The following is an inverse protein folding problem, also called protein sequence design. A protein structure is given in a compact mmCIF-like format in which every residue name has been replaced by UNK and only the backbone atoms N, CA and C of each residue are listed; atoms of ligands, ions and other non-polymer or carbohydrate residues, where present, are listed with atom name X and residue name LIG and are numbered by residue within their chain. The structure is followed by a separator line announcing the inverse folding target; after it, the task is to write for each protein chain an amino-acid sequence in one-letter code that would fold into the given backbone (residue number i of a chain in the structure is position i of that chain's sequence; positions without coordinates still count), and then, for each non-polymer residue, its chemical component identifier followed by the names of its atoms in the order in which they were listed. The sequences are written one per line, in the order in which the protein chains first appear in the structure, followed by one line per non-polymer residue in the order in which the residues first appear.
data_IF_032871104198
#
_entry.id   IF_032871104198
#
_cell.length_a   1.000
_cell.length_b   1.000
_cell.length_c   1.000
_cell.angle_alpha   90.00
_cell.angle_beta   90.00
_cell.angle_gamma   90.00
#
_symmetry.space_group_name_H-M   'P 1'
#
loop_
_entity.id
_entity.type
_entity.pdbx_description
1 polymer ?
#
# COMPACT_ATOMS: atom_id res chain seq x y z
N UNK A 1 -20.70 11.65 29.75
CA UNK A 1 -19.40 10.87 29.05
C UNK A 1 -19.06 11.71 28.03
N UNK A 2 -18.09 12.34 27.76
CA UNK A 2 -17.92 12.93 26.71
C UNK A 2 -17.83 12.48 25.31
N UNK A 3 -18.68 12.44 24.44
CA UNK A 3 -18.63 12.01 23.19
C UNK A 3 -17.50 12.85 22.31
N UNK A 4 -16.82 11.68 21.61
CA UNK A 4 -15.84 12.48 20.77
C UNK A 4 -16.26 13.89 19.67
N UNK A 5 -16.03 14.35 19.41
CA UNK A 5 -16.76 15.98 18.51
C UNK A 5 -16.58 16.09 17.34
N UNK A 6 -17.85 15.49 17.06
CA UNK A 6 -17.94 15.17 15.34
C UNK A 6 -17.54 15.72 14.04
N UNK A 7 -16.27 16.29 14.85
CA UNK A 7 -14.81 16.59 13.41
C UNK A 7 -13.80 15.35 13.32
N UNK A 8 -13.74 15.07 14.45
CA UNK A 8 -12.53 13.97 14.55
C UNK A 8 -13.12 12.68 13.44
N UNK A 9 -14.80 12.21 13.56
CA UNK A 9 -15.01 11.06 13.30
C UNK A 9 -15.26 11.24 11.56
N UNK A 10 -15.16 12.89 11.52
CA UNK A 10 -15.11 13.06 9.93
C UNK A 10 -13.70 12.66 9.13
N UNK A 11 -12.98 13.32 10.06
CA UNK A 11 -11.13 12.94 9.59
C UNK A 11 -11.22 11.54 9.54
N UNK A 12 -11.46 10.47 10.45
CA UNK A 12 -11.32 9.20 9.89
C UNK A 12 -12.32 8.54 9.22
N UNK A 13 -13.35 8.90 8.85
CA UNK A 13 -13.94 8.29 7.45
C UNK A 13 -13.30 9.26 6.11
N UNK A 14 -12.71 10.38 6.23
CA UNK A 14 -11.68 11.07 5.37
C UNK A 14 -10.63 10.53 4.71
N UNK A 15 -10.10 9.80 6.14
CA UNK A 15 -8.61 8.72 5.59
C UNK A 15 -9.26 7.41 5.47
N UNK A 16 -9.86 7.04 5.56
CA UNK A 16 -10.37 5.62 5.36
C UNK A 16 -11.07 5.55 3.86
N UNK A 17 -11.86 6.59 3.23
CA UNK A 17 -12.18 6.78 2.01
C UNK A 17 -11.35 7.05 1.22
N UNK A 18 -10.19 7.96 1.46
CA UNK A 18 -9.00 8.16 0.72
C UNK A 18 -7.96 7.03 0.22
N UNK A 19 -7.70 6.08 1.61
CA UNK A 19 -6.48 5.16 1.19
C UNK A 19 -7.75 3.72 0.52
N UNK A 20 -8.83 4.03 1.12
CA UNK A 20 -9.54 3.04 0.30
C UNK A 20 -9.16 3.09 -1.70
N UNK A 21 -9.74 4.24 -1.84
CA UNK A 21 -9.15 4.73 -3.61
C UNK A 21 -8.25 4.72 -3.78
N UNK A 22 -6.95 5.18 -3.03
CA UNK A 22 -5.80 4.68 -3.23
C UNK A 22 -5.52 2.84 -2.98
N UNK A 23 -5.77 2.23 -2.64
CA UNK A 23 -6.22 0.93 -3.07
C UNK A 23 -6.58 0.43 -4.51
N UNK A 24 -7.91 0.70 -4.58
CA UNK A 24 -8.48 0.29 -5.34
C UNK A 24 -7.82 1.44 -7.22
N UNK A 25 -7.84 2.33 -7.44
CA UNK A 25 -6.60 2.84 -8.11
C UNK A 25 -5.36 1.82 -8.25
N UNK A 26 -4.57 1.56 -7.20
CA UNK A 26 -3.17 0.88 -7.54
C UNK A 26 -4.23 -0.57 -8.09
N UNK A 27 -4.26 -0.86 -7.86
CA UNK A 27 -5.02 -2.48 -8.26
C UNK A 27 -5.30 -2.28 -9.56
N UNK A 28 -6.12 -1.30 -9.56
CA UNK A 28 -6.56 -1.14 -11.28
C UNK A 28 -5.57 -0.98 -12.04
N UNK A 29 -4.54 0.12 -11.98
CA UNK A 29 -3.46 0.63 -12.74
C UNK A 29 -2.75 -0.78 -12.87
N UNK A 30 -2.09 -1.85 -11.85
CA UNK A 30 -1.44 -2.80 -12.17
C UNK A 30 -1.91 -3.54 -12.87
N UNK A 31 -3.53 -3.86 -12.97
CA UNK A 31 -3.90 -5.14 -13.69
C UNK A 31 -3.71 -4.38 -15.48
N UNK A 32 -4.36 -3.14 -15.28
CA UNK A 32 -3.96 -1.96 -16.93
C UNK A 32 -2.84 -2.42 -17.81
N UNK A 33 -1.64 -2.20 -16.62
CA UNK A 33 -0.04 -2.33 -17.26
C UNK A 33 0.46 -4.07 -17.38
N UNK A 34 -0.17 -4.60 -16.57
CA UNK A 34 -0.07 -5.95 -17.32
C UNK A 34 -0.61 -6.77 -17.93
N UNK A 35 -1.86 -6.53 -18.19
CA UNK A 35 -2.46 -6.89 -19.26
C UNK A 35 -2.22 -5.92 -20.46
N UNK A 36 -1.45 -5.22 -20.80
CA UNK A 36 -0.93 -5.19 -21.84
C UNK A 36 -1.78 -3.40 -22.26
N UNK A 37 -2.68 -2.88 -21.61
CA UNK A 37 -3.83 -1.66 -22.21
C UNK A 37 -3.04 -0.30 -22.26
N UNK A 38 -2.05 -0.41 -21.07
CA UNK A 38 -1.56 1.14 -21.26
C UNK A 38 0.21 0.34 -21.29
N UNK A 39 1.31 1.12 -22.00
CA UNK A 39 2.54 0.99 -21.92
C UNK A 39 2.93 1.57 -20.27
N UNK A 40 3.94 0.63 -19.70
CA UNK A 40 4.88 1.31 -18.42
C UNK A 40 5.35 2.24 -18.91
N UNK A 41 5.59 3.10 -17.67
CA UNK A 41 6.35 4.34 -17.97
C UNK A 41 7.95 3.96 -18.46
N UNK A 42 8.16 4.26 -19.08
CA UNK A 42 9.80 4.55 -19.76
C UNK A 42 11.32 4.62 -18.91
N UNK A 43 10.75 4.44 -18.25
CA UNK A 43 12.11 4.75 -16.57
C UNK A 43 13.30 4.96 -17.33
N UNK A 44 13.70 3.31 -17.95
CA UNK A 44 15.10 2.51 -18.21
C UNK A 44 14.79 2.64 -20.06
N UNK A 45 16.07 3.61 -20.38
CA UNK A 45 16.61 2.97 -21.87
C UNK A 45 17.74 2.32 -22.32
N UNK A 46 17.52 1.40 -22.07
CA UNK A 46 19.05 0.36 -22.54
C UNK A 46 19.23 0.19 -23.78
N UNK A 47 20.64 0.57 -23.97
CA UNK A 47 20.59 0.38 -25.34
C UNK A 47 20.80 -0.81 -26.31
N UNK A 48 20.86 -0.89 -27.35
CA UNK A 48 20.80 -2.22 -27.99
C UNK A 48 22.23 -2.87 -28.09
N UNK A 49 22.06 -3.93 -27.58
CA UNK A 49 23.22 -4.84 -27.80
C UNK A 49 23.25 -5.46 -29.45
N UNK A 50 24.41 -4.53 -30.01
CA UNK A 50 25.00 -5.56 -31.42
C UNK A 50 26.43 -6.27 -31.54
N UNK A 51 26.42 -7.30 -31.95
CA UNK A 51 27.68 -7.48 -32.16
C UNK A 51 28.05 -6.84 -33.61
N UNK A 52 29.49 -7.15 -34.44
CA UNK A 52 29.63 -6.35 -35.39
C UNK A 52 29.98 -7.74 -36.22
N UNK A 53 28.93 -8.10 -37.17
CA UNK A 53 28.70 -8.94 -38.12
C UNK A 53 30.18 -8.76 -39.66
N UNK A 54 30.14 -9.89 -39.78
CA UNK A 54 31.58 -10.10 -41.39
C UNK A 54 31.11 -9.32 -42.15
N UNK A 55 29.91 -8.67 -42.34
CA UNK A 55 30.22 -7.75 -43.54
C UNK A 55 30.00 -6.24 -43.30
N UNK A 56 30.10 -5.75 -41.94
CA UNK A 56 29.86 -4.31 -41.53
C UNK A 56 28.44 -4.19 -40.75
N UNK A 57 27.77 -5.06 -41.32
CA UNK A 57 26.24 -5.02 -40.67
C UNK A 57 26.16 -5.86 -39.30
N UNK A 58 25.96 -4.52 -38.40
CA UNK A 58 25.52 -4.69 -36.93
C UNK A 58 24.38 -5.76 -36.98
N UNK A 59 24.67 -6.70 -36.16
CA UNK A 59 23.01 -7.88 -35.82
C UNK A 59 23.03 -7.59 -34.36
N UNK A 60 21.97 -6.87 -34.37
CA UNK A 60 20.94 -6.69 -33.36
C UNK A 60 20.45 -7.91 -32.23
N UNK A 61 21.33 -8.52 -30.74
CA UNK A 61 21.05 -9.91 -30.49
C UNK A 61 19.96 -9.41 -29.51
N UNK A 62 19.63 -8.44 -28.93
CA UNK A 62 19.09 -7.83 -28.14
C UNK A 62 18.47 -6.04 -28.71
N UNK A 63 16.81 -5.98 -28.88
CA UNK A 63 16.92 -4.61 -28.86
C UNK A 63 16.79 -4.02 -27.57
N UNK A 64 17.46 -2.88 -27.33
CA UNK A 64 17.24 -2.11 -26.05
C UNK A 64 16.20 -1.25 -25.92
N UNK A 65 15.08 -1.55 -26.37
CA UNK A 65 13.49 -1.27 -26.44
C UNK A 65 12.68 -2.66 -25.21
N UNK A 66 13.10 -3.91 -25.86
CA UNK A 66 12.71 -5.47 -25.31
C UNK A 66 13.76 -5.27 -23.73
N UNK A 67 14.64 -4.99 -24.15
CA UNK A 67 15.50 -5.39 -22.55
C UNK A 67 15.21 -4.11 -21.39
N UNK A 68 14.47 -2.77 -22.16
CA UNK A 68 14.15 -1.80 -21.07
C UNK A 68 12.86 -1.82 -20.47
N UNK A 69 11.98 -3.20 -21.16
CA UNK A 69 10.92 -3.68 -20.45
C UNK A 69 10.81 -4.42 -19.56
N UNK A 70 11.25 -5.19 -19.38
CA UNK A 70 11.21 -5.81 -18.27
C UNK A 70 11.43 -4.85 -16.67
N UNK A 71 12.62 -4.04 -16.57
CA UNK A 71 12.97 -3.20 -15.43
C UNK A 71 11.84 -2.08 -15.83
N UNK A 72 11.26 -1.56 -16.42
CA UNK A 72 10.16 -0.84 -16.30
C UNK A 72 8.87 -1.11 -16.13
N UNK A 73 8.57 -2.25 -16.20
CA UNK A 73 7.73 -3.01 -16.01
C UNK A 73 7.38 -3.60 -14.11
N UNK A 74 8.68 -3.66 -13.93
CA UNK A 74 8.92 -4.43 -12.54
C UNK A 74 9.16 -2.98 -11.37
N UNK A 75 9.68 -1.82 -12.15
CA UNK A 75 9.45 -0.74 -11.10
C UNK A 75 8.42 -0.23 -11.44
N UNK A 76 7.52 0.13 -11.91
CA UNK A 76 6.02 -0.17 -11.87
C UNK A 76 5.32 -0.59 -11.34
N UNK A 77 5.89 -2.09 -11.06
CA UNK A 77 5.07 -2.58 -9.72
C UNK A 77 5.37 -2.59 -8.91
N UNK A 78 6.91 -2.09 -8.60
CA UNK A 78 7.15 -1.86 -7.09
C UNK A 78 6.59 -0.76 -6.86
N UNK A 79 6.48 0.62 -7.59
CA UNK A 79 6.11 2.09 -7.46
C UNK A 79 4.12 1.70 -6.71
N UNK A 80 3.51 0.71 -7.74
CA UNK A 80 2.37 0.61 -7.48
C UNK A 80 1.83 0.09 -6.10
N UNK A 81 2.72 -1.06 -6.07
CA UNK A 81 2.81 -1.70 -4.58
C UNK A 81 3.13 -1.20 -3.25
N UNK A 82 4.10 0.20 -3.44
CA UNK A 82 4.31 0.95 -2.42
C UNK A 82 2.96 1.71 -2.24
N UNK A 83 2.34 2.37 -3.19
CA UNK A 83 1.27 3.17 -3.39
C UNK A 83 -0.15 2.03 -2.50
N UNK A 84 -0.25 1.21 -3.00
CA UNK A 84 -0.85 0.04 -2.38
C UNK A 84 -0.74 -0.04 -0.75
N UNK A 85 0.80 -0.33 -0.32
CA UNK A 85 0.55 -0.58 1.21
C UNK A 85 0.71 1.56 2.03
N UNK A 86 0.96 2.17 0.83
CA UNK A 86 0.70 3.35 1.97
C UNK A 86 -0.90 3.56 1.69
N UNK A 87 -1.55 2.77 0.94
CA UNK A 87 -2.92 3.43 1.13
C UNK A 87 -3.70 2.69 2.25
N UNK A 88 -3.19 1.31 2.10
CA UNK A 88 -3.33 0.51 3.49
C UNK A 88 -3.37 1.29 4.45
N UNK A 89 -2.20 1.38 4.77
CA UNK A 89 -1.49 2.11 6.12
C UNK A 89 -2.63 3.58 6.26
N UNK A 90 -2.93 4.10 5.22
CA UNK A 90 -3.81 5.40 5.50
C UNK A 90 -5.12 5.31 5.73
N UNK A 91 -5.72 4.05 5.48
CA UNK A 91 -7.46 3.49 5.87
C UNK A 91 -7.05 2.74 7.07
N UNK A 92 -5.81 1.86 7.45
CA UNK A 92 -5.65 1.57 9.01
C UNK A 92 -5.85 2.69 9.89
N UNK A 93 -5.16 3.87 9.53
CA UNK A 93 -5.00 5.46 10.50
C UNK A 93 -6.99 5.83 10.46
N UNK A 94 -7.63 5.71 9.48
CA UNK A 94 -8.96 5.95 9.34
C UNK A 94 -9.93 5.12 10.19
N UNK A 95 -9.51 4.12 10.59
CA UNK A 95 -10.35 3.03 11.40
C UNK A 95 -9.79 3.03 12.63
N UNK A 96 -8.81 3.35 12.88
CA UNK A 96 -8.42 3.16 14.41
C UNK A 96 -8.66 4.59 14.96
N UNK A 97 -9.23 5.96 14.11
CA UNK A 97 -9.48 6.64 14.43
C UNK A 97 -11.16 6.80 15.22
N UNK A 98 -12.06 6.25 14.11
CA UNK A 98 -13.41 6.12 13.94
C UNK A 98 -13.71 4.91 15.31
N UNK A 99 -12.87 4.33 15.75
CA UNK A 99 -12.87 3.58 16.55
C UNK A 99 -13.12 3.73 17.86
N UNK A 100 -13.97 3.90 18.62
CA UNK A 100 -14.02 4.49 20.15
C UNK A 100 -12.92 3.44 21.06
N UNK A 101 -12.15 4.01 22.00
CA UNK A 101 -11.06 3.02 22.99
C UNK A 101 -12.25 2.38 24.36
N UNK A 102 -12.73 1.49 23.81
CA UNK A 102 -13.15 0.95 25.09
C UNK A 102 -12.73 0.32 25.78
N UNK A 103 -11.44 1.06 27.07
CA UNK A 103 -11.01 1.01 27.84
C UNK A 103 -12.41 -0.05 29.27
N UNK A 104 -11.93 -1.05 28.60
CA UNK A 104 -12.91 -2.57 30.18
C UNK A 104 -11.44 -2.17 30.77
N UNK A 105 -12.24 -1.52 32.38
CA UNK A 105 -11.09 -1.89 33.54
C UNK A 105 -11.35 -3.06 34.28
N UNK A 106 -10.74 -4.04 33.70
CA UNK A 106 -10.31 -5.25 35.04
C UNK A 106 -10.35 -4.90 36.18
N UNK A 107 -10.59 -4.51 37.01
CA UNK A 107 -10.88 -4.64 38.27
C UNK A 107 -9.79 -5.90 38.96
N UNK A 108 -8.42 -5.95 39.51
CA UNK A 108 -8.26 -6.92 40.28
C UNK A 108 -8.93 -7.04 41.23
N UNK A 109 -9.72 -7.87 41.75
CA UNK A 109 -10.82 -8.76 42.65
C UNK A 109 -9.78 -8.57 44.04
N UNK A 110 -10.34 -7.15 44.88
CA UNK A 110 -9.65 -6.92 46.03
C UNK A 110 -10.77 -7.87 47.27
N UNK A 111 -10.52 -9.09 47.36
CA UNK A 111 -11.37 -9.82 48.43
C UNK A 111 -10.82 -8.74 49.80
N UNK A 112 -11.80 -8.51 50.44
CA UNK A 112 -11.37 -8.21 52.25
C UNK A 112 -11.71 -9.07 52.76
N UNK A 113 -11.06 -9.86 52.81
CA UNK A 113 -10.54 -10.91 54.24
C UNK A 113 -10.08 -10.22 55.19
N UNK A 114 -10.78 -9.72 55.83
CA UNK A 114 -10.32 -9.58 57.40
C UNK A 114 -11.64 -9.23 58.08
N UNK A 115 -12.17 -9.71 59.17
CA UNK A 115 -12.89 -9.34 60.22
C UNK A 115 -14.58 -9.47 60.21
N UNK A 116 -15.36 -10.62 60.39
CA UNK A 116 -16.49 -10.43 61.73
C UNK A 116 -17.19 -12.16 61.36
N UNK A 117 -16.89 -12.72 62.54
CA UNK A 117 -17.49 -13.78 63.17
C UNK A 117 -17.01 -14.42 64.70
N UNK A 118 -16.80 -14.26 65.44
CA UNK A 118 -16.46 -15.07 66.38
C UNK A 118 -16.54 -14.35 67.79
N UNK A 119 -17.79 -14.55 68.39
CA UNK A 119 -18.11 -13.94 69.56
C UNK A 119 -20.06 -14.79 69.32
#
# INVERSE_FOLDING_TARGET
MPKLPKNEKIIGYALLILGVILLLFSIVEMITVYYGYAPPPKLFNLKDISLPGDNGSNISLIQGTQASQLPNLFFWFLLMGFVLLAGGKIASLGVSMIKDIKVEISEPMTTPANVQSAQ
#
